data_IF_659115313324
#
_entry.id   IF_659115313324
#
_cell.length_a   1.000
_cell.length_b   1.000
_cell.length_c   1.000
_cell.angle_alpha   90.00
_cell.angle_beta   90.00
_cell.angle_gamma   90.00
#
_symmetry.space_group_name_H-M   'P 1'
#
loop_
_entity.id
_entity.type
_entity.pdbx_description
1 polymer ?
#
# COMPACT_ATOMS: atom_id res chain seq x y z
N UNK A 1 25.24 45.67 27.28
CA UNK A 1 24.52 46.65 27.59
C UNK A 1 22.91 45.48 27.54
N UNK A 2 22.91 45.55 29.01
CA UNK A 2 21.85 44.46 29.34
C UNK A 2 19.99 45.40 29.41
N UNK A 3 19.68 44.51 28.84
CA UNK A 3 17.93 45.08 29.63
C UNK A 3 17.18 43.57 29.86
N UNK A 4 17.11 43.55 31.20
CA UNK A 4 16.35 42.71 31.68
C UNK A 4 14.78 43.22 31.54
N UNK A 5 13.66 42.34 31.20
CA UNK A 5 11.92 42.57 31.14
C UNK A 5 11.70 41.70 31.55
N UNK A 6 10.78 42.26 33.40
CA UNK A 6 10.69 41.06 34.03
C UNK A 6 8.90 41.36 33.60
N UNK A 7 8.27 40.36 33.36
CA UNK A 7 6.89 39.45 33.05
C UNK A 7 6.60 39.61 34.78
N UNK A 8 5.17 40.31 34.64
CA UNK A 8 4.69 39.76 36.15
C UNK A 8 3.15 39.13 36.25
N UNK A 9 3.18 38.09 36.71
CA UNK A 9 2.12 36.97 36.89
C UNK A 9 1.14 37.78 37.34
N UNK A 10 -0.10 37.81 37.01
CA UNK A 10 -1.64 38.02 38.22
C UNK A 10 -2.12 37.23 38.07
N UNK A 11 -2.41 36.65 39.38
CA UNK A 11 -3.04 35.46 39.82
C UNK A 11 -4.62 36.39 40.32
N UNK A 12 -5.42 34.90 39.37
CA UNK A 12 -7.08 35.30 39.27
C UNK A 12 -7.45 34.43 40.39
N UNK A 13 -8.42 34.96 41.63
CA UNK A 13 -8.99 34.35 42.34
C UNK A 13 -10.20 33.80 41.86
N UNK A 14 -10.33 32.71 42.31
CA UNK A 14 -12.24 32.12 41.96
C UNK A 14 -12.71 31.71 42.63
N UNK A 15 -13.48 32.61 43.10
CA UNK A 15 -14.59 32.28 44.24
C UNK A 15 -15.86 31.19 43.53
N UNK A 16 -15.56 30.33 44.45
CA UNK A 16 -16.89 29.50 44.96
C UNK A 16 -17.65 29.50 45.10
N UNK A 17 -19.52 29.90 44.72
CA UNK A 17 -20.44 29.40 44.65
C UNK A 17 -21.26 28.34 45.12
N UNK A 18 -22.07 28.07 45.96
CA UNK A 18 -22.76 26.87 46.60
C UNK A 18 -23.98 27.11 46.02
N UNK A 19 -24.73 26.45 45.32
CA UNK A 19 -26.34 26.34 44.97
C UNK A 19 -26.53 25.27 45.42
N UNK A 20 -28.24 25.39 46.19
CA UNK A 20 -28.33 24.50 47.02
C UNK A 20 -29.62 23.81 46.04
N UNK A 21 -29.78 22.11 46.54
CA UNK A 21 -30.87 21.40 46.21
C UNK A 21 -32.44 22.02 46.15
N UNK A 22 -33.49 21.87 45.45
CA UNK A 22 -34.55 21.92 45.81
C UNK A 22 -34.89 20.77 44.43
N UNK A 23 -35.92 19.19 45.82
CA UNK A 23 -36.94 18.58 45.43
C UNK A 23 -38.11 19.37 45.29
N UNK A 24 -38.91 18.61 43.87
CA UNK A 24 -39.99 19.41 43.42
C UNK A 24 -40.65 17.93 42.71
N UNK A 25 -41.70 17.37 42.97
CA UNK A 25 -42.52 16.34 42.92
C UNK A 25 -43.45 16.25 41.32
N UNK A 26 -43.04 15.05 41.05
CA UNK A 26 -44.46 14.39 39.66
C UNK A 26 -45.78 14.76 39.96
N UNK A 27 -45.87 14.88 38.66
CA UNK A 27 -47.37 14.80 38.24
C UNK A 27 -47.60 13.94 36.83
N UNK A 28 -48.17 12.81 37.00
CA UNK A 28 -48.36 12.34 35.93
C UNK A 28 -49.72 13.09 34.82
N UNK A 29 -49.70 12.83 33.60
CA UNK A 29 -50.70 13.57 32.76
C UNK A 29 -50.47 12.30 31.36
N UNK A 30 -51.33 11.58 30.92
CA UNK A 30 -51.15 10.53 30.11
C UNK A 30 -51.48 11.24 28.43
N UNK A 31 -50.46 10.67 27.50
CA UNK A 31 -50.92 10.97 26.14
C UNK A 31 -50.27 11.67 25.14
N UNK A 32 -49.93 10.97 24.03
CA UNK A 32 -49.54 11.26 22.64
C UNK A 32 -48.05 10.74 22.55
N UNK A 33 -48.14 10.08 21.39
CA UNK A 33 -46.99 10.18 20.57
C UNK A 33 -45.47 10.27 20.54
N UNK A 34 -45.01 9.09 21.20
CA UNK A 34 -43.17 9.07 21.05
C UNK A 34 -42.71 8.86 19.51
N UNK A 35 -42.47 10.28 18.98
CA UNK A 35 -41.44 10.33 18.55
C UNK A 35 -40.57 9.82 18.92
N UNK A 36 -39.41 8.85 18.58
CA UNK A 36 -38.24 8.88 19.04
C UNK A 36 -37.05 9.95 18.43
N UNK A 37 -37.25 10.57 19.12
CA UNK A 37 -35.83 11.20 18.94
C UNK A 37 -34.60 10.53 19.11
N UNK A 38 -34.22 10.37 18.01
CA UNK A 38 -32.43 9.21 17.80
C UNK A 38 -31.87 10.52 18.71
N UNK A 39 -31.29 10.01 19.79
CA UNK A 39 -30.51 11.05 20.71
C UNK A 39 -29.47 11.32 19.73
N UNK A 40 -29.04 12.10 19.88
CA UNK A 40 -27.79 12.70 18.60
C UNK A 40 -26.46 12.30 19.75
N UNK A 41 -25.84 11.32 18.98
CA UNK A 41 -25.06 10.73 19.76
C UNK A 41 -23.87 11.54 20.16
N UNK A 42 -23.34 11.66 21.22
CA UNK A 42 -22.19 12.65 21.79
C UNK A 42 -20.78 12.71 20.82
N UNK A 43 -20.64 14.36 20.76
CA UNK A 43 -19.29 14.28 20.00
C UNK A 43 -18.20 13.79 20.19
N UNK A 44 -17.47 13.19 19.19
CA UNK A 44 -16.72 12.32 18.85
C UNK A 44 -15.51 12.68 18.31
N UNK A 45 -14.06 12.23 18.76
CA UNK A 45 -12.79 12.39 17.76
C UNK A 45 -12.12 11.26 17.79
N UNK A 46 -12.18 11.16 16.29
CA UNK A 46 -11.28 9.73 16.46
C UNK A 46 -9.94 10.33 15.56
N UNK A 47 -8.73 9.00 15.77
CA UNK A 47 -7.16 9.93 15.41
C UNK A 47 -7.24 8.92 14.05
N UNK A 48 -7.07 9.25 12.69
CA UNK A 48 -7.10 8.58 11.82
C UNK A 48 -4.95 8.68 11.14
N UNK A 49 -4.34 7.42 11.11
CA UNK A 49 -2.78 7.60 10.75
C UNK A 49 -2.49 7.13 9.61
N UNK A 50 -2.06 7.93 9.18
CA UNK A 50 -1.68 7.64 6.56
C UNK A 50 -0.19 8.35 7.06
N UNK A 51 -0.07 7.93 5.86
CA UNK A 51 1.19 8.06 5.39
C UNK A 51 1.34 9.36 4.88
N UNK A 52 0.25 10.07 4.46
CA UNK A 52 -0.12 11.34 4.23
C UNK A 52 1.02 11.75 2.87
N UNK A 53 1.24 10.97 1.74
CA UNK A 53 2.42 11.07 0.85
C UNK A 53 1.37 12.22 -0.89
N UNK A 54 1.97 13.37 -0.77
CA UNK A 54 1.54 14.17 -1.74
C UNK A 54 -0.01 14.68 -1.91
N UNK A 55 -0.27 14.04 -3.28
CA UNK A 55 -1.44 13.97 -3.54
C UNK A 55 -2.35 13.18 -2.72
N UNK A 56 -2.18 12.00 -2.46
CA UNK A 56 -2.69 10.48 -1.36
C UNK A 56 -3.46 11.36 -0.15
N UNK A 57 -2.27 12.59 0.38
CA UNK A 57 -2.76 12.93 2.03
C UNK A 57 -3.80 13.82 1.55
N UNK A 58 -4.19 14.67 0.18
CA UNK A 58 -4.89 16.02 0.17
C UNK A 58 -5.72 15.44 -0.27
N UNK A 59 -5.96 14.38 -0.75
CA UNK A 59 -7.55 13.60 -1.18
C UNK A 59 -7.94 13.27 -0.01
N UNK A 60 -7.27 12.51 0.71
CA UNK A 60 -7.47 12.04 2.11
C UNK A 60 -8.43 12.98 2.80
N UNK A 61 -7.61 14.42 3.12
CA UNK A 61 -8.45 15.53 3.74
C UNK A 61 -9.52 15.77 3.11
N UNK A 62 -10.16 15.98 1.64
CA UNK A 62 -10.47 16.41 1.26
C UNK A 62 -12.01 15.27 1.55
N UNK A 63 -11.63 13.65 1.47
CA UNK A 63 -13.00 12.96 1.81
C UNK A 63 -13.33 13.03 3.23
N UNK A 64 -12.03 13.01 4.11
CA UNK A 64 -12.38 13.46 5.64
C UNK A 64 -13.36 15.29 6.05
N UNK A 65 -12.99 15.43 5.39
CA UNK A 65 -13.63 16.73 5.26
C UNK A 65 -15.52 16.78 4.77
N UNK A 66 -15.60 16.11 3.69
CA UNK A 66 -16.69 15.37 3.23
C UNK A 66 -17.37 14.64 4.60
N UNK A 67 -16.52 13.66 5.24
CA UNK A 67 -17.12 12.61 6.15
C UNK A 67 -17.46 13.62 7.19
N UNK A 68 -17.14 14.36 7.77
CA UNK A 68 -17.24 14.98 8.89
C UNK A 68 -18.74 16.42 8.76
N UNK A 69 -18.78 16.47 7.43
CA UNK A 69 -19.96 17.33 7.08
C UNK A 69 -21.27 16.44 6.69
N UNK A 70 -21.30 15.07 7.07
CA UNK A 70 -22.36 13.91 6.79
C UNK A 70 -22.22 13.85 7.85
N UNK A 71 -21.37 13.60 8.99
CA UNK A 71 -21.50 13.27 10.33
C UNK A 71 -20.91 14.06 11.43
N UNK A 72 -21.41 14.92 11.58
CA UNK A 72 -21.30 16.22 12.38
C UNK A 72 -20.63 16.26 13.58
N UNK A 73 -21.33 14.92 14.22
CA UNK A 73 -20.84 14.80 15.28
C UNK A 73 -19.57 13.75 15.80
N UNK A 74 -19.03 13.36 14.60
CA UNK A 74 -17.78 12.71 14.37
C UNK A 74 -16.55 13.87 13.69
N UNK A 75 -15.28 13.93 14.32
CA UNK A 75 -14.13 14.52 14.26
C UNK A 75 -13.32 13.47 13.83
N UNK A 76 -12.50 13.93 12.73
CA UNK A 76 -11.37 13.09 12.44
C UNK A 76 -10.08 13.86 12.78
N UNK A 77 -8.52 13.63 13.39
CA UNK A 77 -8.05 14.21 13.43
C UNK A 77 -6.94 13.33 13.15
N UNK A 78 -6.43 14.09 11.80
CA UNK A 78 -5.32 12.90 10.66
C UNK A 78 -3.82 13.15 10.98
N UNK A 79 -3.46 11.57 11.49
CA UNK A 79 -2.03 11.62 12.19
C UNK A 79 -0.82 11.30 11.13
N UNK A 80 -0.49 11.85 10.47
CA UNK A 80 0.79 11.90 9.27
C UNK A 80 2.02 11.06 9.71
N UNK A 81 2.38 9.71 9.28
CA UNK A 81 3.15 8.95 9.74
C UNK A 81 4.45 9.63 8.74
N UNK A 82 5.73 8.25 9.25
CA UNK A 82 6.93 8.48 7.80
C UNK A 82 6.22 7.42 6.62
N UNK A 83 6.59 8.39 5.62
CA UNK A 83 6.14 7.37 4.10
C UNK A 83 7.00 6.50 3.86
N UNK A 84 8.22 6.09 4.50
CA UNK A 84 8.94 5.02 4.42
C UNK A 84 8.07 3.75 5.17
N UNK A 85 7.81 3.02 4.71
CA UNK A 85 6.71 1.60 5.41
C UNK A 85 7.61 1.07 6.50
N UNK A 86 8.84 1.25 6.56
CA UNK A 86 9.66 0.34 7.81
C UNK A 86 9.35 1.58 8.76
N UNK A 87 9.60 2.83 8.97
CA UNK A 87 9.39 3.61 9.72
C UNK A 87 7.48 3.59 10.33
N UNK A 88 7.15 3.83 8.91
CA UNK A 88 5.26 3.91 9.20
C UNK A 88 5.24 2.75 10.09
N UNK A 89 5.02 1.23 10.13
CA UNK A 89 5.52 -0.01 10.77
C UNK A 89 6.04 0.25 12.41
N UNK A 90 7.16 0.83 12.35
CA UNK A 90 7.53 0.46 13.79
C UNK A 90 6.93 2.03 14.56
N UNK A 91 6.51 2.49 13.88
CA UNK A 91 5.16 3.66 14.55
C UNK A 91 4.35 3.48 15.17
N UNK A 92 3.40 2.52 14.00
CA UNK A 92 2.32 1.96 14.85
C UNK A 92 2.54 0.44 16.11
N UNK A 93 3.77 -0.04 15.55
CA UNK A 93 4.04 -0.92 16.92
C UNK A 93 4.47 -0.71 17.71
N UNK A 94 5.20 0.63 17.86
CA UNK A 94 5.10 1.66 19.32
C UNK A 94 3.49 1.86 20.23
N UNK A 95 3.31 2.43 18.76
CA UNK A 95 2.07 2.56 19.86
C UNK A 95 1.07 1.62 19.78
N UNK A 96 0.89 0.09 19.38
CA UNK A 96 0.42 -1.30 19.94
C UNK A 96 1.05 -1.48 21.34
N UNK A 97 2.31 -1.75 21.19
CA UNK A 97 3.23 -2.12 22.37
C UNK A 97 2.92 -1.35 24.15
N UNK A 98 2.75 -0.05 23.32
CA UNK A 98 2.27 0.88 24.36
C UNK A 98 1.17 0.45 24.92
N UNK A 99 0.13 -0.04 24.70
CA UNK A 99 -1.23 -0.36 24.73
C UNK A 99 -2.02 0.98 24.40
N UNK A 100 -1.89 2.10 23.66
CA UNK A 100 -2.00 2.84 22.76
C UNK A 100 -3.48 2.94 22.68
N UNK A 101 -4.71 3.74 22.95
CA UNK A 101 -6.07 3.42 22.30
C UNK A 101 -6.12 4.01 21.19
N UNK A 102 -4.92 4.85 20.64
CA UNK A 102 -4.75 5.68 19.43
C UNK A 102 -3.44 5.38 19.07
N UNK A 103 -3.71 5.46 17.18
CA UNK A 103 -4.68 5.71 16.10
C UNK A 103 -5.93 4.91 16.32
N UNK A 104 -7.13 5.40 16.12
CA UNK A 104 -8.31 4.73 16.20
C UNK A 104 -8.48 3.90 14.64
N UNK A 105 -7.62 4.51 13.83
CA UNK A 105 -7.85 3.80 12.27
C UNK A 105 -6.86 3.97 11.68
N UNK A 106 -6.27 3.09 11.11
CA UNK A 106 -5.22 3.32 10.20
C UNK A 106 -4.92 2.58 9.24
N UNK A 107 -3.98 3.22 8.41
CA UNK A 107 -3.19 2.72 6.98
C UNK A 107 -2.67 1.51 7.23
N UNK A 108 -2.89 0.54 6.32
CA UNK A 108 -2.02 -0.54 7.09
C UNK A 108 -1.77 -1.89 5.39
N UNK A 109 -0.70 -1.24 5.40
CA UNK A 109 0.29 -1.87 4.33
C UNK A 109 -0.47 -3.49 4.24
N UNK A 110 -0.77 -3.95 2.66
CA UNK A 110 -1.52 -5.33 2.37
C UNK A 110 -0.63 -6.80 3.34
N UNK A 111 0.70 -6.37 3.53
CA UNK A 111 1.32 -7.38 4.72
C UNK A 111 1.30 -7.82 6.19
N UNK A 112 0.78 -6.52 6.87
CA UNK A 112 0.35 -6.42 7.85
C UNK A 112 -0.44 -7.05 8.69
N UNK A 113 -1.66 -6.99 8.30
CA UNK A 113 -2.86 -7.67 8.85
C UNK A 113 -2.61 -9.10 10.09
N UNK A 114 -2.04 -9.98 8.75
CA UNK A 114 -1.58 -11.25 10.26
C UNK A 114 -1.32 -11.08 11.05
N UNK A 115 0.13 -10.26 10.92
CA UNK A 115 1.00 -9.90 12.42
C UNK A 115 0.33 -9.29 13.30
N UNK A 116 -1.07 -8.38 12.88
CA UNK A 116 -1.80 -7.37 14.04
C UNK A 116 -2.42 -7.92 14.66
N UNK A 117 -3.08 -8.87 13.93
CA UNK A 117 -3.85 -9.87 14.07
C UNK A 117 -3.23 -10.78 15.21
N UNK A 118 -2.80 -11.84 14.87
CA UNK A 118 -2.00 -12.62 15.83
C UNK A 118 -1.34 -11.71 16.74
N UNK A 119 -0.97 -10.62 17.43
CA UNK A 119 -0.82 -9.55 18.00
C UNK A 119 -1.73 -9.53 18.86
N UNK A 120 -3.03 -9.34 18.49
CA UNK A 120 -4.28 -9.02 19.01
C UNK A 120 -4.31 -7.22 19.23
N UNK A 121 -3.55 -6.50 18.03
CA UNK A 121 -4.11 -4.88 18.07
C UNK A 121 -4.67 -4.67 16.69
N UNK A 122 -5.69 -5.57 16.42
CA UNK A 122 -6.95 -5.34 15.47
C UNK A 122 -7.90 -5.68 15.81
N UNK A 123 -8.92 -4.64 15.50
CA UNK A 123 -10.38 -5.64 15.80
C UNK A 123 -10.64 -5.82 14.58
N UNK A 124 -11.31 -7.59 15.18
CA UNK A 124 -11.78 -8.31 14.11
C UNK A 124 -13.24 -7.41 13.29
N UNK A 125 -12.73 -7.64 12.06
CA UNK A 125 -14.35 -6.54 11.38
C UNK A 125 -15.33 -7.58 11.08
N UNK A 126 -15.36 -8.48 11.27
CA UNK A 126 -17.00 -9.42 11.36
C UNK A 126 -17.59 -9.28 12.54
N UNK A 127 -17.59 -8.23 13.53
CA UNK A 127 -18.44 -7.44 14.47
C UNK A 127 -19.39 -6.89 13.80
N UNK A 128 -18.92 -6.14 12.50
CA UNK A 128 -19.61 -5.35 11.64
C UNK A 128 -20.56 -5.94 10.39
N UNK A 129 -21.25 -5.61 9.99
CA UNK A 129 -21.88 -6.35 8.88
C UNK A 129 -20.89 -5.57 7.74
N UNK A 130 -19.91 -6.36 7.16
CA UNK A 130 -19.35 -6.58 6.24
C UNK A 130 -19.59 -7.29 4.60
N UNK A 131 -19.74 -7.12 4.07
CA UNK A 131 -19.90 -7.52 2.62
C UNK A 131 -18.57 -7.50 1.92
N UNK A 132 -17.68 -8.38 1.99
CA UNK A 132 -16.38 -8.48 1.36
C UNK A 132 -16.68 -9.17 -0.19
N UNK A 133 -18.09 -9.44 -0.55
CA UNK A 133 -17.83 -9.64 -2.34
C UNK A 133 -18.07 -8.58 -3.22
N UNK A 134 -17.83 -7.36 -2.39
CA UNK A 134 -17.85 -6.49 -3.58
C UNK A 134 -16.61 -5.87 -3.83
N UNK A 135 -15.26 -6.43 -3.11
CA UNK A 135 -14.34 -6.17 -3.24
C UNK A 135 -13.57 -6.90 -4.14
N UNK A 136 -11.96 -7.01 -4.79
CA UNK A 136 -11.62 -7.85 -5.45
C UNK A 136 -11.03 -9.33 -4.50
N UNK A 137 -11.27 -10.42 -4.71
CA UNK A 137 -11.04 -11.55 -3.84
C UNK A 137 -9.43 -11.42 -3.32
N UNK A 138 -8.20 -10.86 -3.77
CA UNK A 138 -6.93 -11.17 -3.56
C UNK A 138 -6.86 -9.79 -2.26
N UNK A 139 -7.35 -8.80 -2.48
CA UNK A 139 -7.47 -7.77 -1.30
C UNK A 139 -8.09 -8.22 -0.06
N UNK A 140 -9.27 -9.15 -0.40
CA UNK A 140 -10.05 -9.75 0.99
C UNK A 140 -8.95 -11.02 1.28
N UNK A 141 -8.14 -11.31 0.71
CA UNK A 141 -7.71 -12.55 1.46
C UNK A 141 -6.22 -12.23 2.07
N UNK A 142 -5.58 -10.71 1.59
CA UNK A 142 -4.54 -10.27 2.03
C UNK A 142 -5.05 -9.72 3.64
N UNK A 143 -6.31 -9.00 3.98
CA UNK A 143 -7.06 -8.57 5.43
C UNK A 143 -7.68 -9.53 5.90
N UNK A 144 -7.50 -11.16 5.30
CA UNK A 144 -7.78 -11.90 6.71
C UNK A 144 -7.11 -12.99 6.89
N UNK A 145 -7.06 -13.30 7.88
CA UNK A 145 -6.27 -14.35 8.91
C UNK A 145 -6.96 -14.95 10.00
N UNK A 146 -6.30 -16.30 9.67
CA UNK A 146 -7.66 -17.42 10.28
C UNK A 146 -8.83 -17.45 9.91
N UNK A 147 -9.14 -17.29 8.62
CA UNK A 147 -10.53 -16.96 8.20
C UNK A 147 -11.53 -15.54 8.69
N UNK A 148 -10.46 -14.74 9.50
CA UNK A 148 -11.20 -13.39 9.98
C UNK A 148 -10.59 -12.75 9.20
N UNK A 149 -11.85 -11.67 8.85
CA UNK A 149 -11.14 -10.54 8.48
C UNK A 149 -10.97 -9.35 9.54
N UNK A 150 -10.11 -8.81 9.31
CA UNK A 150 -9.19 -7.70 10.23
C UNK A 150 -9.10 -6.42 9.62
N UNK A 151 -8.43 -6.22 8.41
CA UNK A 151 -7.97 -5.29 7.52
C UNK A 151 -9.42 -4.73 5.95
N UNK A 152 -10.03 -4.12 5.69
CA UNK A 152 -10.73 -3.69 4.44
C UNK A 152 -9.75 -3.07 3.59
N UNK A 153 -9.87 -3.47 2.38
CA UNK A 153 -9.47 -2.89 1.39
C UNK A 153 -10.00 -1.73 1.20
N UNK A 154 -8.95 -0.66 0.80
CA UNK A 154 -8.67 0.97 0.46
C UNK A 154 -8.42 1.33 -0.75
N UNK A 155 -7.44 0.84 -1.12
CA UNK A 155 -7.03 0.78 -2.59
C UNK A 155 -6.14 -0.35 -2.88
N UNK A 156 -5.88 -0.61 -4.01
CA UNK A 156 -5.13 -1.51 -4.72
C UNK A 156 -3.82 -0.67 -5.38
N UNK A 157 -3.06 -1.64 -5.70
CA UNK A 157 -1.65 -1.36 -6.22
C UNK A 157 -0.62 -2.32 -6.66
N UNK A 158 -1.77 -2.52 -7.94
CA UNK A 158 -0.74 -3.97 -8.96
C UNK A 158 0.63 -3.49 -9.51
N UNK A 159 1.89 -3.79 -8.76
CA UNK A 159 2.96 -3.63 -9.79
C UNK A 159 2.91 -4.43 -11.29
N UNK A 160 3.28 -3.37 -12.27
CA UNK A 160 3.24 -3.76 -13.19
C UNK A 160 4.30 -3.38 -14.25
N UNK A 161 4.62 -3.76 -15.47
CA UNK A 161 5.67 -3.18 -16.66
C UNK A 161 4.73 -1.73 -17.64
N UNK A 162 5.56 -0.47 -16.95
CA UNK A 162 5.21 0.50 -17.77
C UNK A 162 6.06 0.60 -19.28
N UNK A 163 5.98 1.07 -20.78
CA UNK A 163 6.87 1.15 -21.16
C UNK A 163 6.58 2.32 -22.32
N UNK A 164 7.04 3.03 -23.13
CA UNK A 164 7.32 4.16 -24.32
C UNK A 164 6.59 3.40 -24.66
N UNK A 165 4.79 4.60 -25.36
CA UNK A 165 4.69 3.42 -26.69
C UNK A 165 5.03 4.93 -27.93
N UNK A 166 5.63 6.00 -27.86
CA UNK A 166 6.35 6.12 -28.50
C UNK A 166 7.80 5.90 -28.88
N UNK A 167 8.24 4.98 -28.46
CA UNK A 167 9.85 3.44 -28.96
C UNK A 167 9.19 2.28 -28.85
N UNK A 168 7.99 1.62 -28.02
CA UNK A 168 7.95 0.47 -28.23
C UNK A 168 6.55 0.53 -29.06
N UNK A 169 6.20 0.26 -29.95
CA UNK A 169 4.96 0.22 -31.19
C UNK A 169 4.43 -0.75 -30.66
N UNK A 170 4.83 -2.27 -30.09
CA UNK A 170 4.32 -3.11 -29.85
C UNK A 170 4.50 -3.76 -28.19
N UNK A 171 3.17 -3.97 -28.05
CA UNK A 171 3.68 -4.41 -26.04
C UNK A 171 4.63 -5.27 -25.83
N UNK A 172 5.41 -5.96 -25.74
CA UNK A 172 6.71 -6.91 -25.40
C UNK A 172 5.44 -8.12 -24.99
N UNK A 173 5.82 -9.41 -25.77
CA UNK A 173 5.27 -10.49 -25.36
C UNK A 173 5.72 -11.61 -24.16
N UNK A 174 6.83 -11.42 -24.54
CA UNK A 174 7.97 -12.28 -23.46
C UNK A 174 9.08 -11.99 -22.89
N UNK A 175 9.63 -12.24 -21.68
CA UNK A 175 10.75 -11.49 -20.91
C UNK A 175 12.32 -11.54 -21.79
N UNK A 176 11.79 -12.03 -22.98
CA UNK A 176 13.19 -11.89 -24.08
C UNK A 176 12.81 -10.76 -24.91
N UNK A 177 11.47 -10.46 -25.08
CA UNK A 177 11.25 -9.43 -26.09
C UNK A 177 11.58 -8.04 -24.87
N UNK A 178 10.98 -7.61 -23.56
CA UNK A 178 11.39 -7.05 -23.26
C UNK A 178 13.05 -6.35 -22.95
N UNK A 179 14.38 -7.27 -23.21
CA UNK A 179 15.61 -7.03 -23.41
C UNK A 179 15.37 -6.73 -25.20
N UNK A 180 15.36 -7.24 -25.53
CA UNK A 180 15.31 -6.97 -26.97
C UNK A 180 14.88 -5.62 -27.33
N UNK A 181 13.88 -5.24 -26.80
CA UNK A 181 13.70 -3.80 -27.45
C UNK A 181 13.94 -2.97 -26.46
N UNK A 182 14.40 -3.30 -25.34
CA UNK A 182 15.24 -2.08 -24.21
C UNK A 182 16.41 -1.97 -25.43
N UNK A 183 16.93 -2.77 -25.34
CA UNK A 183 18.70 -2.45 -26.40
C UNK A 183 18.26 -2.03 -27.83
N UNK A 184 17.05 -2.20 -28.42
CA UNK A 184 16.66 -1.71 -29.51
C UNK A 184 16.52 0.37 -29.15
N UNK A 185 15.72 0.52 -28.34
CA UNK A 185 15.39 1.59 -28.20
C UNK A 185 16.69 2.65 -27.30
N UNK A 186 17.56 1.91 -26.75
CA UNK A 186 18.35 2.92 -26.24
C UNK A 186 19.46 2.81 -27.19
N UNK A 187 19.83 1.80 -28.26
CA UNK A 187 20.55 2.21 -29.21
C UNK A 187 20.11 3.10 -30.37
N UNK A 188 18.69 3.26 -30.57
CA UNK A 188 17.74 4.13 -31.28
C UNK A 188 17.92 5.67 -30.55
N UNK A 189 17.92 6.12 -29.53
CA UNK A 189 17.71 7.06 -28.51
C UNK A 189 19.02 7.39 -27.82
N UNK A 190 19.99 7.75 -27.97
CA UNK A 190 21.05 8.45 -27.06
C UNK A 190 20.66 8.91 -25.63
N UNK A 191 19.81 9.66 -25.73
CA UNK A 191 19.37 10.37 -24.42
C UNK A 191 18.36 9.09 -23.50
N UNK A 192 18.13 8.31 -23.86
CA UNK A 192 18.28 7.33 -22.28
C UNK A 192 19.37 7.00 -22.06
N UNK A 193 19.44 6.77 -20.43
CA UNK A 193 20.26 6.54 -19.53
C UNK A 193 20.51 4.76 -19.79
N UNK A 194 19.55 3.94 -19.27
CA UNK A 194 18.74 2.87 -19.30
C UNK A 194 17.76 2.50 -19.95
N UNK A 195 17.46 1.15 -20.16
CA UNK A 195 16.66 0.19 -20.62
C UNK A 195 15.57 -0.24 -19.86
N UNK A 196 15.87 -0.41 -18.64
CA UNK A 196 14.58 -0.72 -17.62
C UNK A 196 15.13 -0.64 -16.50
N UNK A 197 13.67 0.25 -15.55
CA UNK A 197 14.03 0.90 -14.39
C UNK A 197 13.26 -0.40 -13.53
N UNK A 198 13.58 -0.51 -12.15
CA UNK A 198 13.22 -1.53 -11.10
C UNK A 198 13.47 -1.31 -9.90
N UNK A 199 12.99 -1.66 -8.97
CA UNK A 199 13.39 -1.94 -7.70
C UNK A 199 14.21 -2.77 -7.03
N UNK A 200 15.46 -2.35 -6.74
CA UNK A 200 16.73 -3.58 -6.39
C UNK A 200 17.79 -2.60 -4.96
N UNK A 201 16.98 -1.83 -4.28
CA UNK A 201 17.40 -2.02 -2.83
C UNK A 201 16.92 -2.46 -2.10
N UNK A 202 17.85 -2.84 -0.94
CA UNK A 202 18.09 -3.72 0.15
C UNK A 202 16.27 -3.21 1.01
N UNK A 203 15.22 -3.22 0.50
CA UNK A 203 14.07 -2.91 1.09
C UNK A 203 12.61 -3.84 0.70
N UNK A 204 11.35 -3.47 1.06
CA UNK A 204 9.93 -4.44 0.66
C UNK A 204 9.78 -4.16 -1.46
N UNK A 205 10.46 -2.83 -1.78
CA UNK A 205 9.92 -2.90 -3.10
C UNK A 205 10.96 -4.34 -3.65
N UNK A 206 11.92 -4.37 -3.66
CA UNK A 206 12.54 -5.46 -4.35
C UNK A 206 12.29 -6.74 -4.42
N UNK A 207 11.48 -6.80 -3.08
CA UNK A 207 10.16 -8.16 -3.35
C UNK A 207 8.99 -8.33 -4.16
N UNK A 208 8.97 -6.97 -4.27
CA UNK A 208 7.61 -6.77 -5.52
C UNK A 208 8.08 -6.39 -6.75
N UNK A 209 8.97 -5.82 -6.99
CA UNK A 209 9.64 -6.30 -8.54
C UNK A 209 9.89 -7.38 -8.92
N UNK A 210 10.70 -8.59 -7.80
CA UNK A 210 10.84 -9.84 -8.15
C UNK A 210 9.39 -10.46 -8.37
N UNK A 211 8.80 -10.21 -7.69
CA UNK A 211 7.15 -10.82 -7.42
C UNK A 211 6.72 -10.50 -8.64
N UNK A 212 6.69 -9.57 -9.57
CA UNK A 212 5.82 -9.38 -10.62
C UNK A 212 6.68 -9.78 -12.04
N UNK A 213 8.24 -10.47 -11.58
CA UNK A 213 8.90 -11.07 -12.87
C UNK A 213 8.82 -12.37 -12.76
N UNK A 214 8.73 -12.74 -11.36
CA UNK A 214 8.44 -14.40 -10.51
C UNK A 214 7.15 -15.60 -11.11
N UNK A 215 6.21 -14.61 -11.78
CA UNK A 215 4.91 -15.66 -12.05
C UNK A 215 5.69 -15.75 -13.46
N UNK A 216 6.39 -15.08 -14.46
CA UNK A 216 6.98 -15.15 -15.59
C UNK A 216 7.60 -15.61 -16.28
N UNK A 217 8.10 -16.64 -15.30
CA UNK A 217 8.92 -17.69 -14.94
C UNK A 217 8.44 -19.26 -14.52
N UNK A 218 7.31 -19.22 -13.96
CA UNK A 218 6.68 -19.75 -13.19
C UNK A 218 6.66 -20.22 -11.89
N UNK A 219 7.86 -19.18 -11.27
CA UNK A 219 7.80 -19.14 -9.64
C UNK A 219 7.16 -18.61 -9.25
N UNK A 220 6.83 -19.37 -7.81
CA UNK A 220 5.94 -18.45 -6.78
C UNK A 220 6.59 -18.43 -5.62
N UNK A 221 6.19 -17.05 -4.66
CA UNK A 221 6.52 -16.80 -3.42
C UNK A 221 6.37 -17.51 -1.97
N UNK A 222 6.40 -18.66 -1.85
CA UNK A 222 5.74 -19.71 -0.97
C UNK A 222 7.24 -19.85 0.04
N UNK A 223 7.47 -19.26 1.38
CA UNK A 223 8.27 -19.42 2.36
C UNK A 223 9.11 -20.88 2.61
N UNK A 224 7.54 -21.54 2.47
CA UNK A 224 8.35 -23.01 3.27
C UNK A 224 9.47 -23.59 1.62
N UNK A 225 9.06 -23.30 0.01
CA UNK A 225 9.71 -23.48 -0.34
C UNK A 225 10.22 -22.45 -1.37
N UNK A 226 11.52 -21.45 -1.38
CA UNK A 226 11.37 -20.31 -1.98
C UNK A 226 12.76 -20.90 -3.28
N UNK A 227 13.26 -22.12 -2.88
CA UNK A 227 14.26 -22.40 -4.19
C UNK A 227 13.91 -22.93 -5.28
N UNK A 228 13.00 -22.46 -6.11
CA UNK A 228 11.86 -23.32 -6.92
C UNK A 228 13.18 -22.52 -8.12
N UNK A 229 13.25 -23.68 -9.05
CA UNK A 229 13.51 -23.27 -10.52
C UNK A 229 12.90 -22.03 -11.02
N UNK A 230 11.73 -21.44 -11.03
CA UNK A 230 10.69 -20.52 -11.64
C UNK A 230 11.76 -19.50 -10.73
N UNK A 231 11.95 -19.17 -9.32
CA UNK A 231 12.22 -18.33 -8.39
C UNK A 231 13.59 -18.07 -8.76
N UNK A 232 14.42 -19.03 -9.05
CA UNK A 232 15.42 -19.30 -9.57
C UNK A 232 16.38 -18.23 -11.18
N UNK A 233 14.94 -18.49 -11.94
CA UNK A 233 14.54 -17.94 -13.38
C UNK A 233 14.76 -16.52 -13.19
N UNK A 234 13.33 -15.86 -12.14
CA UNK A 234 13.20 -14.69 -12.40
C UNK A 234 14.13 -13.48 -11.39
N UNK A 235 14.73 -14.37 -10.47
CA UNK A 235 15.92 -13.46 -9.86
C UNK A 235 17.47 -13.47 -10.74
N UNK A 236 17.42 -14.24 -11.94
CA UNK A 236 19.00 -14.37 -12.60
C UNK A 236 18.41 -13.47 -14.28
N UNK A 237 17.15 -13.66 -13.92
CA UNK A 237 16.68 -12.75 -15.35
C UNK A 237 16.71 -10.86 -15.05
N UNK A 238 16.57 -10.53 -13.66
CA UNK A 238 16.55 -9.34 -12.91
C UNK A 238 18.07 -8.87 -12.97
N UNK A 239 18.57 -9.84 -12.14
CA UNK A 239 20.54 -10.45 -12.29
C UNK A 239 21.11 -9.55 -13.79
N UNK A 240 20.53 -10.81 -14.27
CA UNK A 240 21.44 -10.69 -16.20
C UNK A 240 20.42 -8.97 -16.48
N UNK A 241 19.95 -8.19 -16.03
CA UNK A 241 19.28 -7.05 -17.07
C UNK A 241 20.38 -5.97 -16.21
N UNK A 242 21.01 -6.14 -15.63
CA UNK A 242 22.41 -5.24 -14.85
C UNK A 242 23.65 -5.49 -15.52
N UNK A 243 23.99 -7.22 -15.40
CA UNK A 243 25.00 -7.56 -15.93
C UNK A 243 25.48 -8.32 -16.93
N UNK A 244 24.47 -8.63 -17.71
CA UNK A 244 24.73 -9.61 -18.99
C UNK A 244 24.28 -8.88 -19.98
N UNK A 245 23.30 -8.22 -19.79
CA UNK A 245 22.05 -7.75 -20.91
C UNK A 245 22.69 -5.89 -20.64
N UNK A 246 23.20 -5.43 -19.89
CA UNK A 246 23.12 -4.05 -19.16
C UNK A 246 22.01 -3.45 -20.01
N UNK A 247 20.97 -3.68 -19.51
CA UNK A 247 19.90 -2.55 -19.52
C UNK A 247 19.63 -1.72 -18.78
N UNK A 248 19.91 -2.26 -17.56
CA UNK A 248 19.65 -1.48 -16.05
C UNK A 248 21.22 -1.49 -15.84
N UNK A 249 21.26 -0.37 -15.22
CA UNK A 249 22.02 0.32 -14.73
C UNK A 249 22.89 -0.20 -13.36
N UNK A 250 23.75 -0.32 -13.00
CA UNK A 250 24.67 -0.92 -11.21
C UNK A 250 23.79 -0.17 -10.45
N UNK A 251 23.54 1.43 -10.33
CA UNK A 251 22.95 1.83 -9.85
C UNK A 251 21.68 1.78 -8.97
N UNK A 252 21.01 0.77 -9.85
CA UNK A 252 19.29 0.61 -9.59
C UNK A 252 19.66 -0.75 -8.25
N UNK A 253 20.53 -0.94 -7.99
CA UNK A 253 20.83 -1.69 -6.50
C UNK A 253 20.40 -0.61 -5.54
N UNK A 254 20.50 0.55 -5.07
CA UNK A 254 20.07 1.63 -4.51
C UNK A 254 18.92 2.24 -4.79
N UNK A 255 17.93 1.82 -5.84
CA UNK A 255 16.74 2.60 -5.98
C UNK A 255 15.13 2.22 -5.74
N UNK A 256 14.91 3.06 -5.12
CA UNK A 256 13.48 2.72 -3.94
C UNK A 256 12.27 2.88 -5.25
N UNK A 257 10.91 2.64 -5.09
CA UNK A 257 10.18 3.18 -5.86
C UNK A 257 10.12 4.85 -6.32
N UNK A 258 10.96 6.24 -5.21
CA UNK A 258 10.53 7.10 -6.11
C UNK A 258 11.61 7.63 -7.55
N UNK A 259 13.02 6.18 -7.32
CA UNK A 259 13.96 6.60 -7.95
C UNK A 259 13.40 6.06 -9.37
N UNK A 260 12.72 5.33 -9.20
CA UNK A 260 12.23 4.23 -10.71
C UNK A 260 11.15 4.90 -11.18
N UNK A 261 10.13 5.40 -10.50
CA UNK A 261 9.93 6.43 -11.11
C UNK A 261 10.07 7.50 -11.42
N UNK A 262 11.19 8.27 -11.17
CA UNK A 262 11.61 9.43 -11.80
C UNK A 262 12.82 8.90 -12.83
N UNK A 263 13.01 7.87 -12.93
CA UNK A 263 13.67 7.31 -14.02
C UNK A 263 12.29 7.46 -15.23
N UNK A 264 11.35 7.08 -15.26
CA UNK A 264 10.62 6.61 -16.06
C UNK A 264 9.84 8.00 -16.35
N UNK A 265 8.83 8.45 -15.32
CA UNK A 265 8.70 9.82 -15.56
C UNK A 265 9.43 11.20 -16.26
N UNK A 266 10.87 11.09 -16.35
CA UNK A 266 11.98 11.84 -16.64
C UNK A 266 12.26 11.59 -18.23
N UNK A 267 11.90 10.09 -18.70
CA UNK A 267 11.95 9.66 -19.80
C UNK A 267 13.17 9.06 -19.92
N UNK A 268 13.77 8.76 -18.99
CA UNK A 268 14.87 8.41 -19.18
C UNK A 268 15.27 6.76 -19.68
N UNK A 269 14.48 6.18 -19.70
CA UNK A 269 14.08 4.56 -19.41
C UNK A 269 13.07 4.22 -20.64
N UNK A 270 13.37 3.56 -21.09
CA UNK A 270 11.89 2.91 -22.22
C UNK A 270 10.95 2.22 -21.27
N UNK A 271 11.52 1.48 -20.22
CA UNK A 271 10.55 0.71 -19.33
C UNK A 271 10.85 0.71 -17.92
N UNK A 272 9.88 0.35 -17.25
CA UNK A 272 9.77 0.51 -15.54
C UNK A 272 9.41 -0.71 -15.05
N UNK A 273 9.31 -1.53 -13.84
CA UNK A 273 8.50 -2.11 -13.19
C UNK A 273 8.42 -0.95 -11.97
N UNK A 274 6.85 -0.95 -11.87
CA UNK A 274 6.50 0.32 -11.01
C UNK A 274 4.73 0.27 -11.03
N UNK A 275 4.08 1.04 -9.87
CA UNK A 275 2.96 1.08 -9.70
C UNK A 275 2.33 2.30 -10.55
N UNK A 276 0.82 1.84 -10.81
CA UNK A 276 -0.21 3.03 -11.63
C UNK A 276 -0.06 4.54 -10.98
N UNK A 277 0.27 4.94 -9.69
CA UNK A 277 1.11 6.38 -9.68
C UNK A 277 1.65 7.15 -10.29
N UNK A 278 2.91 6.54 -10.96
CA UNK A 278 3.50 6.98 -12.17
C UNK A 278 2.49 8.03 -12.84
N UNK A 279 1.35 7.80 -12.95
CA UNK A 279 0.42 8.06 -14.01
C UNK A 279 0.45 9.42 -13.62
N UNK A 280 0.07 9.86 -12.06
CA UNK A 280 -0.66 10.93 -11.82
C UNK A 280 0.73 11.84 -11.40
N UNK A 281 1.87 11.66 -11.67
CA UNK A 281 3.47 12.29 -11.98
C UNK A 281 3.67 13.53 -12.54
N UNK A 282 4.71 14.32 -12.79
CA UNK A 282 4.61 15.70 -13.45
C UNK A 282 5.05 14.99 -14.86
N UNK A 283 5.20 14.24 -15.37
CA UNK A 283 5.31 13.91 -16.65
C UNK A 283 6.25 14.34 -18.02
N UNK A 284 7.38 14.13 -18.27
CA UNK A 284 8.38 14.94 -19.09
C UNK A 284 7.27 14.90 -20.28
N UNK A 285 7.78 16.26 -21.29
CA UNK A 285 6.99 16.54 -22.70
C UNK A 285 7.77 15.12 -23.58
N UNK A 286 8.31 14.08 -23.43
CA UNK A 286 8.86 12.60 -24.15
C UNK A 286 7.62 12.00 -23.62
N UNK A 287 7.32 12.05 -22.74
CA UNK A 287 6.73 10.71 -21.84
C UNK A 287 5.01 10.92 -21.76
N UNK A 288 4.60 12.37 -21.68
CA UNK A 288 3.46 12.75 -21.70
C UNK A 288 2.59 11.97 -22.50
N UNK A 289 1.43 11.74 -22.97
CA UNK A 289 0.38 10.70 -23.46
C UNK A 289 1.30 9.53 -24.58
N UNK A 290 2.26 9.21 -23.47
CA UNK A 290 3.44 8.09 -24.66
C UNK A 290 3.51 7.03 -23.37
N UNK A 291 2.59 6.66 -22.46
CA UNK A 291 2.34 5.52 -21.82
C UNK A 291 1.89 4.52 -22.06
N UNK A 292 2.22 3.35 -21.92
CA UNK A 292 1.40 2.13 -21.85
C UNK A 292 2.12 1.30 -20.64
N UNK A 293 1.09 0.52 -20.29
CA UNK A 293 0.73 -0.59 -18.75
C UNK A 293 0.69 -1.72 -19.05
N UNK A 294 1.41 -2.69 -18.60
CA UNK A 294 0.67 -3.81 -18.84
C UNK A 294 1.74 -5.09 -17.37
N UNK A 295 0.63 -6.39 -17.16
CA UNK A 295 1.51 -7.12 -16.72
C UNK A 295 3.05 -7.42 -17.20
N UNK A 296 3.83 -8.12 -16.47
CA UNK A 296 4.83 -8.30 -16.62
C UNK A 296 4.93 -9.45 -17.98
N UNK A 297 5.22 -9.72 -19.32
CA UNK A 297 5.04 -10.69 -20.16
C UNK A 297 5.79 -11.68 -19.56
N UNK A 298 4.90 -12.85 -19.75
CA UNK A 298 4.95 -14.12 -19.70
C UNK A 298 5.96 -15.08 -20.77
N UNK A 299 7.00 -15.73 -19.62
CA UNK A 299 8.19 -16.94 -20.02
C UNK A 299 7.26 -18.06 -20.76
N UNK A 300 8.00 -18.78 -21.65
CA UNK A 300 7.63 -20.85 -21.19
C UNK A 300 6.99 -21.42 -20.24
N UNK A 301 6.27 -21.58 -19.76
CA UNK A 301 5.67 -22.68 -18.35
C UNK A 301 5.25 -21.51 -17.12
N UNK A 302 5.09 -19.73 -17.60
CA UNK A 302 5.15 -19.12 -16.89
C UNK A 302 3.63 -18.56 -16.98
N UNK A 303 3.15 -17.56 -16.16
CA UNK A 303 2.14 -16.68 -16.15
C UNK A 303 2.31 -14.67 -16.49
N UNK A 304 1.67 -14.12 -16.96
CA UNK A 304 2.00 -12.79 -16.81
C UNK A 304 1.75 -12.24 -15.45
N UNK A 305 2.54 -11.61 -15.16
CA UNK A 305 2.96 -11.30 -13.65
C UNK A 305 2.87 -9.87 -13.51
N UNK A 306 2.13 -9.54 -11.92
CA UNK A 306 2.13 -8.54 -11.22
C UNK A 306 1.95 -9.20 -10.33
N UNK A 307 2.69 -7.81 -8.72
CA UNK A 307 2.81 -7.76 -7.58
C UNK A 307 1.20 -7.29 -6.86
N UNK A 308 0.74 -7.99 -6.07
CA UNK A 308 0.14 -7.29 -5.11
C UNK A 308 0.19 -5.96 -4.00
N UNK A 309 0.16 -5.06 -4.69
CA UNK A 309 0.34 -3.48 -3.67
C UNK A 309 -0.88 -2.84 -2.99
N UNK A 310 -1.05 -1.97 -1.98
CA UNK A 310 -2.07 -1.08 -2.30
C UNK A 310 -1.91 -0.91 -0.35
N UNK A 311 -2.88 -0.46 -0.02
CA UNK A 311 -3.56 -0.30 1.59
C UNK A 311 -4.93 -0.28 2.12
N UNK A 312 -4.34 -0.76 3.20
CA UNK A 312 -5.68 -1.31 4.02
C UNK A 312 -6.10 -0.52 4.97
N UNK A 313 -7.66 -0.55 5.93
CA UNK A 313 -8.11 0.34 6.79
C UNK A 313 -8.25 -0.49 8.21
N UNK A 314 -7.62 -0.40 9.10
CA UNK A 314 -7.72 -1.65 9.92
C UNK A 314 -8.29 -0.41 11.42
N UNK A 315 -8.75 -1.08 12.78
CA UNK A 315 -9.09 -0.71 13.67
C UNK A 315 -8.48 -1.13 15.03
N UNK A 316 -7.22 -0.33 15.61
CA UNK A 316 -6.89 -0.35 16.69
C UNK A 316 -7.91 -1.01 17.84
N UNK A 317 -7.67 -2.58 18.48
CA UNK A 317 -8.20 -3.42 19.26
C UNK A 317 -8.47 -2.38 20.63
N UNK A 318 -7.45 -1.24 20.77
CA UNK A 318 -7.73 -0.63 22.21
C UNK A 318 -8.60 0.70 22.29
N UNK A 319 -9.26 0.93 20.65
CA UNK A 319 -9.95 1.72 20.47
C UNK A 319 -11.50 1.79 21.35
N UNK A 320 -12.10 3.71 21.71
CA UNK A 320 -13.04 3.37 22.46
C UNK A 320 -14.36 4.00 21.88
N UNK A 321 -13.88 3.93 20.19
CA UNK A 321 -14.94 4.64 19.11
C UNK A 321 -14.62 3.78 17.76
N UNK A 322 -14.84 2.42 18.24
CA UNK A 322 -15.14 1.99 17.36
C UNK A 322 -16.46 1.72 16.14
N UNK A 323 -17.20 2.09 16.43
CA UNK A 323 -18.68 2.39 15.92
C UNK A 323 -18.09 3.71 14.81
N UNK A 324 -17.40 4.93 15.41
CA UNK A 324 -17.49 5.81 14.59
C UNK A 324 -15.64 5.29 13.74
N UNK A 325 -14.96 4.76 13.93
CA UNK A 325 -14.19 4.20 13.15
C UNK A 325 -14.46 3.62 11.74
N UNK A 326 -15.56 2.32 12.51
CA UNK A 326 -16.22 1.66 10.91
C UNK A 326 -16.95 2.62 10.75
N UNK A 327 -17.54 3.79 10.96
CA UNK A 327 -17.90 4.78 9.92
C UNK A 327 -17.05 5.02 9.06
N UNK A 328 -15.91 5.66 9.46
CA UNK A 328 -15.07 6.27 8.24
C UNK A 328 -14.62 5.30 7.50
N UNK A 329 -13.95 4.67 7.77
CA UNK A 329 -13.54 2.97 7.30
C UNK A 329 -14.74 2.84 6.00
N UNK A 330 -16.19 2.79 6.20
CA UNK A 330 -17.30 2.40 5.31
C UNK A 330 -17.73 3.44 4.62
N UNK A 331 -17.34 4.81 5.08
CA UNK A 331 -17.09 6.18 3.91
C UNK A 331 -16.17 5.80 2.65
N UNK A 332 -14.44 5.96 3.50
CA UNK A 332 -13.09 5.88 2.43
C UNK A 332 -13.38 4.72 1.42
N UNK A 333 -14.13 3.92 1.65
CA UNK A 333 -14.45 2.75 0.67
C UNK A 333 -15.50 2.66 0.49
N UNK A 334 -15.86 3.72 -0.13
CA UNK A 334 -17.47 3.42 -0.89
C UNK A 334 -17.17 3.97 -2.50
N UNK A 335 -17.85 3.47 -3.18
CA UNK A 335 -16.85 3.16 -4.78
C UNK A 335 -16.93 4.69 -5.46
N UNK A 336 -18.39 5.99 -4.67
CA UNK A 336 -18.16 7.04 -5.02
C UNK A 336 -16.52 7.79 -4.37
N UNK A 337 -16.13 7.17 -3.55
CA UNK A 337 -14.72 8.36 -2.78
C UNK A 337 -13.48 7.35 -3.50
N UNK A 338 -13.61 6.24 -3.49
CA UNK A 338 -12.88 5.47 -4.12
C UNK A 338 -12.47 5.95 -5.72
N UNK A 339 -13.55 6.25 -6.67
CA UNK A 339 -13.58 6.36 -7.82
C UNK A 339 -13.28 7.84 -7.71
N UNK A 340 -13.64 8.86 -7.08
CA UNK A 340 -12.77 10.45 -7.18
C UNK A 340 -11.08 10.43 -6.36
N UNK A 341 -10.92 9.25 -5.47
CA UNK A 341 -9.69 9.14 -5.61
C UNK A 341 -8.67 9.17 -6.24
N UNK A 342 -8.67 7.99 -6.75
CA UNK A 342 -8.42 7.41 -7.98
C UNK A 342 -7.92 7.86 -9.12
N UNK A 343 -9.05 8.97 -9.67
CA UNK A 343 -9.02 10.18 -10.35
C UNK A 343 -7.83 10.96 -10.23
N UNK A 344 -7.29 11.12 -9.16
CA UNK A 344 -6.58 12.29 -8.07
C UNK A 344 -5.59 12.02 -8.12
N UNK A 345 -5.33 10.57 -7.78
CA UNK A 345 -4.04 9.97 -7.01
C UNK A 345 -3.62 8.92 -8.12
N UNK A 346 -4.29 8.36 -8.83
CA UNK A 346 -3.67 7.56 -9.89
C UNK A 346 -3.82 6.16 -9.10
N UNK A 347 -4.09 5.90 -7.77
CA UNK A 347 -4.40 4.88 -6.67
C UNK A 347 -5.72 3.97 -7.19
N UNK A 348 -5.45 2.96 -7.60
CA UNK A 348 -6.53 2.01 -8.41
C UNK A 348 -7.55 1.16 -6.93
N UNK A 349 -8.90 1.37 -7.68
CA UNK A 349 -9.73 1.23 -6.31
C UNK A 349 -10.01 -0.33 -6.32
N UNK A 350 -10.32 -0.56 -5.01
CA UNK A 350 -9.89 -1.71 -4.27
C UNK A 350 -11.47 -2.35 -4.86
N UNK A 351 -12.28 -2.01 -5.42
CA UNK A 351 -14.21 -1.74 -5.56
C UNK A 351 -14.09 -2.16 -6.99
N UNK A 352 -14.44 -3.53 -7.76
CA UNK A 352 -14.66 -3.44 -9.27
C UNK A 352 -15.71 -2.73 -9.79
N UNK A 353 -16.69 -2.70 -9.08
CA UNK A 353 -17.79 -1.51 -8.94
C UNK A 353 -17.48 0.47 -9.00
N UNK A 354 -16.19 0.54 -8.97
CA UNK A 354 -15.38 2.17 -9.10
C UNK A 354 -15.10 2.12 -10.42
N UNK A 355 -14.60 0.83 -11.11
CA UNK A 355 -14.10 0.92 -12.86
C UNK A 355 -14.93 1.10 -13.91
N UNK A 356 -16.07 2.72 -13.53
CA UNK A 356 -17.19 2.89 -14.11
C UNK A 356 -16.49 3.94 -16.04
N UNK A 357 -17.26 3.78 -16.69
CA UNK A 357 -16.96 4.98 -17.87
C UNK A 357 -16.10 6.02 -17.18
N UNK A 358 -16.99 6.48 -16.02
CA UNK A 358 -16.41 7.64 -16.20
C UNK A 358 -14.86 7.73 -15.85
N UNK A 359 -14.84 6.62 -14.97
CA UNK A 359 -12.99 6.18 -14.78
C UNK A 359 -11.96 5.99 -15.62
N UNK A 360 -12.82 5.56 -16.88
CA UNK A 360 -11.76 5.21 -18.34
C UNK A 360 -12.20 6.14 -18.39
N UNK A 361 -12.85 7.32 -18.70
CA UNK A 361 -12.77 8.54 -19.53
C UNK A 361 -11.63 9.35 -18.81
N UNK A 362 -11.56 9.73 -17.46
CA UNK A 362 -10.48 10.50 -16.91
C UNK A 362 -9.28 9.45 -16.80
N UNK A 363 -9.12 8.27 -16.91
CA UNK A 363 -7.84 7.45 -16.51
C UNK A 363 -7.87 6.41 -16.98
N UNK A 364 -7.70 6.56 -18.60
CA UNK A 364 -8.03 5.21 -19.70
C UNK A 364 -7.11 3.78 -18.89
N UNK A 365 -5.97 4.38 -19.12
CA UNK A 365 -4.68 3.20 -18.41
C UNK A 365 -5.42 2.31 -17.09
N UNK A 366 -6.73 2.66 -16.70
CA UNK A 366 -6.92 1.53 -15.28
C UNK A 366 -7.78 0.30 -16.20
N UNK A 367 -7.70 0.68 -17.50
CA UNK A 367 -8.66 -0.60 -18.25
C UNK A 367 -7.61 -2.02 -17.80
N UNK A 368 -6.06 -1.18 -18.40
CA UNK A 368 -5.11 -2.54 -17.69
C UNK A 368 -4.77 -3.05 -16.34
N UNK A 369 -5.31 -1.64 -15.40
CA UNK A 369 -4.84 -2.35 -14.06
C UNK A 369 -6.01 -3.20 -13.44
N UNK A 370 -7.36 -3.04 -13.99
CA UNK A 370 -8.82 -3.51 -13.58
C UNK A 370 -8.25 -5.46 -14.25
N UNK A 371 -7.15 -5.37 -15.05
CA UNK A 371 -6.60 -6.92 -15.53
C UNK A 371 -5.62 -7.32 -14.64
N UNK A 372 -4.69 -6.02 -14.04
CA UNK A 372 -3.66 -6.33 -13.19
C UNK A 372 -4.33 -6.88 -12.10
N UNK A 373 -5.14 -6.20 -11.27
CA UNK A 373 -5.55 -6.16 -9.97
C UNK A 373 -6.25 -7.23 -9.96
N UNK A 374 -7.18 -8.30 -10.66
CA UNK A 374 -7.72 -9.71 -11.04
C UNK A 374 -6.24 -10.76 -10.90
N UNK A 375 -5.45 -10.33 -11.76
CA UNK A 375 -4.23 -11.59 -11.29
C UNK A 375 -3.08 -11.12 -10.54
N UNK A 376 -2.58 -10.35 -9.86
CA UNK A 376 -2.24 -9.89 -8.85
C UNK A 376 -1.74 -11.14 -8.01
N UNK A 377 -0.57 -11.23 -8.00
CA UNK A 377 0.54 -12.34 -6.64
C UNK A 377 0.06 -11.42 -5.33
N UNK A 378 -0.25 -12.16 -3.97
CA UNK A 378 -0.11 -11.34 -2.94
C UNK A 378 0.85 -12.11 -2.16
N UNK A 379 1.53 -11.06 -1.55
CA UNK A 379 2.99 -12.08 -0.33
C UNK A 379 2.29 -12.66 0.43
N UNK A 380 3.43 -13.57 0.81
CA UNK A 380 2.48 -14.36 1.90
C UNK A 380 2.04 -13.48 2.60
N UNK A 381 0.94 -14.33 3.05
CA UNK A 381 -0.51 -13.96 4.61
C UNK A 381 0.26 -14.69 5.63
N UNK A 382 1.32 -14.22 6.28
CA UNK A 382 1.64 -14.63 7.58
C UNK A 382 2.16 -13.61 8.78
N UNK A 383 1.85 -14.16 10.06
CA UNK A 383 2.11 -12.99 10.91
C UNK A 383 3.85 -13.09 11.20
N UNK A 384 4.51 -14.10 10.10
CA UNK A 384 6.16 -14.02 10.26
C UNK A 384 7.04 -13.47 9.26
N UNK A 385 5.65 -13.05 8.08
CA UNK A 385 6.16 -12.28 6.62
C UNK A 385 7.38 -11.42 6.63
N UNK A 386 7.26 -10.49 7.64
CA UNK A 386 8.31 -9.54 7.48
C UNK A 386 9.48 -9.61 8.01
N UNK A 387 9.90 -11.12 8.94
CA UNK A 387 10.75 -11.40 8.97
C UNK A 387 11.68 -12.43 7.86
N UNK A 388 10.64 -12.98 7.22
CA UNK A 388 10.82 -13.81 5.44
C UNK A 388 11.34 -13.00 4.95
N UNK A 389 10.42 -11.43 5.20
CA UNK A 389 10.92 -10.16 4.12
C UNK A 389 12.51 -10.20 4.24
N UNK A 390 12.46 -9.72 5.79
CA UNK A 390 14.03 -9.33 5.81
C UNK A 390 14.97 -10.30 5.09
N UNK A 391 14.96 -11.53 5.29
CA UNK A 391 15.65 -12.64 4.79
C UNK A 391 15.52 -12.56 3.49
N UNK A 392 14.55 -12.25 2.73
CA UNK A 392 14.70 -12.33 1.19
C UNK A 392 15.09 -11.11 0.46
N UNK A 393 14.89 -9.88 1.19
CA UNK A 393 15.55 -8.60 1.21
C UNK A 393 17.24 -8.95 1.40
N UNK A 394 17.84 -9.53 2.42
CA UNK A 394 19.28 -9.92 2.63
C UNK A 394 19.84 -10.98 0.94
N UNK A 395 19.06 -11.83 0.48
CA UNK A 395 18.88 -12.78 -0.08
C UNK A 395 19.23 -12.38 -1.68
N UNK A 396 18.34 -11.29 -2.29
CA UNK A 396 18.33 -10.65 -3.41
C UNK A 396 19.31 -9.32 -3.60
N UNK A 397 19.54 -8.30 -2.61
CA UNK A 397 20.74 -7.15 -2.31
C UNK A 397 21.86 -8.19 -2.27
N UNK A 398 22.09 -9.35 -1.83
CA UNK A 398 23.36 -10.17 -1.92
C UNK A 398 23.73 -10.81 -3.90
N UNK A 399 22.79 -11.34 -4.16
CA UNK A 399 22.49 -11.34 -5.45
C UNK A 399 22.94 -10.11 -6.00
N UNK A 400 22.27 -9.23 -6.12
CA UNK A 400 22.19 -7.90 -7.02
C UNK A 400 23.92 -7.51 -6.55
N UNK A 401 24.28 -7.90 -5.77
CA UNK A 401 25.95 -7.11 -5.38
C UNK A 401 27.24 -8.04 -5.56
N UNK A 402 26.39 -9.26 -6.45
CA UNK A 402 26.96 -10.24 -6.72
C UNK A 402 27.51 -10.39 -8.56
N UNK A 403 28.34 -10.00 -9.43
CA UNK A 403 28.28 -10.38 -10.30
C UNK A 403 28.13 -11.30 -11.44
N UNK A 404 28.48 -12.38 -10.88
CA UNK A 404 29.13 -13.74 -11.06
C UNK A 404 27.89 -14.38 -11.24
N UNK A 405 28.10 -15.37 -12.68
CA UNK A 405 26.40 -16.12 -13.19
C UNK A 405 26.30 -17.01 -12.07
N UNK A 406 25.00 -17.12 -11.84
CA UNK A 406 24.62 -18.39 -10.94
C UNK A 406 24.50 -17.51 -9.57
N UNK A 407 24.68 -16.43 -9.33
CA UNK A 407 24.33 -15.71 -7.96
C UNK A 407 23.13 -16.21 -7.44
N UNK A 408 22.03 -16.04 -7.87
CA UNK A 408 20.53 -16.53 -7.52
C UNK A 408 20.33 -17.59 -7.13
N UNK A 409 21.25 -18.49 -7.98
CA UNK A 409 20.71 -20.49 -7.56
C UNK A 409 21.61 -20.64 -6.44
N UNK A 410 22.77 -19.89 -6.31
CA UNK A 410 23.74 -19.99 -4.78
C UNK A 410 22.96 -19.47 -3.61
N UNK A 411 22.50 -18.42 -3.82
CA UNK A 411 21.87 -17.56 -2.76
C UNK A 411 20.37 -18.01 -2.42
N UNK A 412 19.80 -18.59 -3.26
CA UNK A 412 18.43 -19.47 -2.57
C UNK A 412 19.19 -20.76 -2.40
N UNK A 413 19.97 -21.74 -2.90
CA UNK A 413 20.12 -22.89 -2.09
C UNK A 413 20.94 -22.70 -0.59
N UNK A 414 21.47 -21.10 -0.66
CA UNK A 414 21.94 -21.70 1.05
C UNK A 414 21.19 -20.50 1.50
N UNK A 415 19.88 -19.74 0.96
CA UNK A 415 18.82 -19.31 2.50
C UNK A 415 17.70 -19.72 2.44
N UNK A 416 17.09 -20.63 1.59
CA UNK A 416 15.56 -21.28 1.40
C UNK A 416 15.47 -21.83 3.03
N UNK A 417 16.67 -22.74 3.19
CA UNK A 417 16.31 -23.04 4.58
C UNK A 417 16.08 -22.72 5.79
N UNK A 418 16.73 -21.22 5.70
CA UNK A 418 16.82 -20.45 7.44
C UNK A 418 15.27 -19.38 6.58
N UNK A 419 14.98 -18.87 5.67
CA UNK A 419 13.55 -18.68 5.23
C UNK A 419 12.56 -19.48 5.43
N UNK A 420 12.43 -20.68 5.06
CA UNK A 420 11.58 -21.65 5.71
C UNK A 420 11.17 -22.01 7.39
N UNK A 421 12.75 -21.73 7.76
CA UNK A 421 12.39 -21.78 9.57
C UNK A 421 12.06 -20.49 9.77
N UNK A 422 12.20 -19.13 9.59
CA UNK A 422 11.29 -17.97 10.07
C UNK A 422 10.40 -18.25 10.07
N UNK A 423 9.39 -18.34 8.43
CA UNK A 423 8.15 -18.49 8.29
C UNK A 423 7.53 -19.38 8.85
N UNK A 424 8.14 -20.38 9.38
CA UNK A 424 7.64 -21.41 10.05
C UNK A 424 7.87 -21.26 11.96
N UNK A 425 8.30 -20.22 12.41
CA UNK A 425 8.56 -19.75 13.76
C UNK A 425 7.52 -19.50 14.50
N UNK A 426 7.53 -19.91 15.77
CA UNK A 426 6.08 -19.56 16.54
C UNK A 426 6.72 -17.72 17.16
N UNK A 427 5.39 -17.43 16.37
CA UNK A 427 5.36 -15.95 16.75
C UNK A 427 6.08 -15.09 18.45
N UNK A 428 7.31 -14.61 18.56
CA UNK A 428 7.70 -14.08 19.27
C UNK A 428 6.38 -13.29 19.76
N UNK A 429 6.33 -14.16 21.73
CA UNK A 429 5.07 -13.32 22.28
C UNK A 429 5.60 -11.54 22.62
#
# INVERSE_FOLDING_TARGET
MSINRAVRWRTVTVSVGAVALAAGAAACSSGGGSTSSVAASAPQTIVFAESGLGTEGQQTQLAINAFEKANPNIKVSIQVLSPNSTTYLSSLEHDFISGSSTPDVFESDVTYPAKFAQAGWVLPLTQFSVNTGQFFSTEVAAGTYNGTLYAMPWFDNPEGLFYRTDLIKTPPTTPAQVVSDAEAAMKADPSLKEGIAFEADKYEGAITSFLTVDSAFGGTLDPSNVNTPGNVAALNWLHAAIYTNKIAPQAVTGWQEGQVEEQFASGYTPFAIDYPFVEAQPLAAAVKGHVGYIPFPAGPGGTPGSALGGEMLAINAKTTHAAAAWKLIQYLTSPSVETTRAIATADPPSLPSAYTPALYQAAPYFTAVKTLNSDAQARPVSPNYLQVSSDLQTLFSSVYANPSPGAASAAFSSGAAQIASDASASPSS
#
